data_IF_378782329137
#
_entry.id   IF_378782329137
#
_cell.length_a   1.000
_cell.length_b   1.000
_cell.length_c   1.000
_cell.angle_alpha   90.00
_cell.angle_beta   90.00
_cell.angle_gamma   90.00
#
_symmetry.space_group_name_H-M   'P 1'
#
loop_
_entity.id
_entity.type
_entity.pdbx_description
1 polymer ?
#
# COMPACT_ATOMS: atom_id res chain seq x y z
N UNK A 1 12.77 -0.61 6.13
CA UNK A 1 12.79 0.33 5.62
C UNK A 1 12.57 1.99 4.72
N UNK A 2 12.35 2.65 5.01
CA UNK A 2 11.53 4.09 4.04
C UNK A 2 12.22 4.67 2.98
N UNK A 3 11.79 5.00 1.98
CA UNK A 3 12.73 5.42 1.14
C UNK A 3 12.21 6.83 1.40
N UNK A 4 13.11 7.55 1.83
CA UNK A 4 13.57 9.14 2.09
C UNK A 4 13.00 10.05 1.45
N UNK A 5 12.63 9.82 -0.09
CA UNK A 5 12.44 11.21 -0.68
C UNK A 5 10.80 11.25 -0.90
N UNK A 6 9.94 12.40 -0.64
CA UNK A 6 8.55 12.07 -1.32
C UNK A 6 8.47 11.87 -2.63
N UNK A 7 7.72 11.31 -3.18
CA UNK A 7 7.27 10.57 -4.55
C UNK A 7 5.37 10.86 -4.25
N UNK A 8 5.05 11.41 -5.34
CA UNK A 8 3.60 11.33 -6.20
C UNK A 8 3.52 10.08 -6.01
N UNK A 9 2.39 9.44 -6.17
CA UNK A 9 1.63 8.27 -5.93
C UNK A 9 1.40 8.03 -7.56
N UNK A 10 1.28 8.79 -8.44
CA UNK A 10 1.34 8.99 -9.50
C UNK A 10 0.75 10.08 -10.50
N UNK A 11 1.68 10.35 -11.53
CA UNK A 11 2.06 11.78 -12.35
C UNK A 11 1.27 11.38 -13.77
N UNK A 12 0.96 9.84 -14.01
CA UNK A 12 0.32 9.14 -15.17
C UNK A 12 -0.93 9.69 -15.34
N UNK A 13 -1.38 10.11 -16.98
CA UNK A 13 -2.78 10.20 -17.02
C UNK A 13 -3.54 9.13 -16.50
N UNK A 14 -4.95 9.71 -16.38
CA UNK A 14 -6.18 9.09 -15.48
C UNK A 14 -6.76 7.65 -16.44
N UNK A 15 -5.95 7.20 -17.86
CA UNK A 15 -6.54 5.99 -18.69
C UNK A 15 -5.38 5.50 -17.65
N UNK A 16 -4.23 5.46 -17.53
CA UNK A 16 -3.24 4.93 -16.89
C UNK A 16 -3.37 4.44 -15.88
N UNK A 17 -4.31 5.23 -15.40
CA UNK A 17 -4.24 4.90 -13.71
C UNK A 17 -5.40 3.81 -13.09
N UNK A 18 -6.29 3.48 -14.17
CA UNK A 18 -7.24 2.32 -14.04
C UNK A 18 -6.62 0.88 -14.76
N UNK A 19 -5.52 1.02 -14.98
CA UNK A 19 -5.23 -0.48 -15.74
C UNK A 19 -3.75 -0.90 -14.94
N UNK A 20 -3.92 -2.29 -15.47
CA UNK A 20 -2.54 -3.18 -14.13
C UNK A 20 -1.10 -3.28 -15.46
N UNK A 21 -1.47 -2.55 -16.43
CA UNK A 21 -0.25 -2.66 -17.63
C UNK A 21 0.59 -0.89 -17.54
N UNK A 22 0.23 -0.06 -16.96
CA UNK A 22 1.48 1.08 -16.99
C UNK A 22 1.62 1.04 -15.15
N UNK A 23 3.10 0.75 -14.71
CA UNK A 23 3.37 1.36 -13.84
C UNK A 23 3.38 2.70 -12.94
N UNK A 24 2.52 2.93 -11.49
CA UNK A 24 2.91 4.30 -11.36
C UNK A 24 3.90 4.64 -11.03
N UNK A 25 4.31 5.51 -10.70
CA UNK A 25 5.69 6.63 -10.21
C UNK A 25 5.78 5.85 -9.44
N UNK A 26 5.08 4.95 -7.64
CA UNK A 26 5.41 4.76 -6.97
C UNK A 26 5.71 3.43 -7.24
N UNK A 27 4.78 2.65 -8.06
CA UNK A 27 5.89 1.15 -8.12
C UNK A 27 6.87 1.24 -9.06
N UNK A 28 7.23 2.02 -9.80
CA UNK A 28 9.10 2.18 -10.59
C UNK A 28 9.87 2.46 -9.47
N UNK A 29 8.93 3.22 -8.70
CA UNK A 29 10.23 3.74 -7.45
C UNK A 29 10.56 2.54 -6.65
N UNK A 30 9.75 1.39 -5.96
CA UNK A 30 9.77 0.66 -5.55
C UNK A 30 10.61 -0.84 -6.40
N UNK A 31 10.18 -0.75 -7.60
CA UNK A 31 10.88 -1.87 -8.22
C UNK A 31 12.25 -1.37 -8.04
N UNK A 32 12.80 -0.05 -8.40
CA UNK A 32 14.22 0.41 -8.65
C UNK A 32 14.68 -0.45 -7.22
N UNK A 33 14.26 0.09 -6.02
CA UNK A 33 14.68 -0.21 -5.31
C UNK A 33 14.85 -1.59 -4.58
N UNK A 34 14.10 -2.22 -4.88
CA UNK A 34 13.99 -3.72 -4.90
C UNK A 34 15.15 -3.77 -5.48
N UNK A 35 15.16 -3.62 -6.72
CA UNK A 35 16.43 -4.11 -7.71
C UNK A 35 17.99 -4.05 -7.32
N UNK A 36 17.69 -3.20 -6.73
CA UNK A 36 19.35 -2.00 -5.94
C UNK A 36 19.64 -2.69 -5.00
N UNK A 37 18.69 -3.42 -3.53
CA UNK A 37 19.12 -3.73 -2.65
C UNK A 37 18.34 -4.90 -2.27
N UNK A 38 17.44 -5.56 -3.12
CA UNK A 38 16.94 -7.05 -2.44
C UNK A 38 16.95 -8.29 -3.12
N UNK A 39 17.67 -7.86 -4.16
CA UNK A 39 17.63 -8.84 -5.66
C UNK A 39 18.52 -10.15 -4.54
N UNK A 40 19.37 -9.97 -3.81
CA UNK A 40 20.05 -11.21 -3.36
C UNK A 40 19.35 -12.11 -2.47
N UNK A 41 18.33 -11.35 -1.82
CA UNK A 41 17.44 -11.96 -0.89
C UNK A 41 16.04 -12.83 -1.58
N UNK A 42 15.99 -12.73 -2.96
CA UNK A 42 14.67 -13.03 -3.93
C UNK A 42 14.24 -14.69 -3.25
N UNK A 43 15.34 -15.61 -3.15
CA UNK A 43 15.45 -16.67 -2.75
C UNK A 43 14.46 -16.93 -1.14
N UNK A 44 14.50 -15.70 -0.06
CA UNK A 44 13.87 -15.78 1.03
C UNK A 44 12.49 -15.25 1.12
N UNK A 45 12.25 -14.49 -0.24
CA UNK A 45 10.70 -14.12 -0.47
C UNK A 45 9.55 -14.99 -0.86
N UNK A 46 8.22 -14.81 -0.21
CA UNK A 46 7.41 -15.22 -0.95
C UNK A 46 6.56 -14.44 -1.68
N UNK A 47 5.72 -15.31 -2.47
CA UNK A 47 5.38 -14.72 -3.57
C UNK A 47 3.78 -14.37 -2.66
N UNK A 48 3.03 -13.52 -2.20
CA UNK A 48 1.90 -13.54 -2.11
C UNK A 48 1.45 -12.07 -2.61
N UNK A 49 -0.25 -12.47 -2.09
CA UNK A 49 -0.94 -11.39 -3.07
C UNK A 49 -0.82 -9.96 -1.99
N UNK A 50 -0.59 -8.72 -2.67
CA UNK A 50 -0.77 -7.70 -2.41
C UNK A 50 -1.88 -7.23 -2.81
N UNK A 51 -2.72 -6.63 -1.72
CA UNK A 51 -4.35 -6.64 -2.83
C UNK A 51 -4.23 -4.87 -2.98
N UNK A 52 -4.40 -4.64 -4.07
CA UNK A 52 -5.06 -3.20 -4.18
C UNK A 52 -6.55 -3.14 -4.51
N UNK A 53 -7.05 -3.15 -3.57
CA UNK A 53 -8.86 -3.82 -3.80
C UNK A 53 -9.50 -2.22 -4.21
N UNK A 54 -9.78 -2.57 -5.27
CA UNK A 54 -10.51 -1.63 -6.22
C UNK A 54 -12.03 -1.85 -6.17
N UNK A 55 -12.82 -2.48 -5.19
CA UNK A 55 -14.19 -2.82 -5.01
C UNK A 55 -14.66 -2.09 -4.58
N UNK A 56 -15.77 -1.53 -5.00
CA UNK A 56 -16.53 -0.12 -5.29
C UNK A 56 -17.98 -0.75 -4.06
N UNK A 57 -17.15 0.57 -3.45
CA UNK A 57 -18.25 0.49 -2.12
C UNK A 57 -19.63 1.33 -2.29
N UNK A 58 -19.38 2.55 -3.37
CA UNK A 58 -20.60 3.76 -3.42
C UNK A 58 -20.13 3.92 -4.73
N UNK A 59 -21.31 4.40 -5.79
CA UNK A 59 -20.57 5.13 -7.19
C UNK A 59 -20.61 3.91 -8.23
N UNK A 60 -20.26 4.04 -9.45
CA UNK A 60 -19.65 3.60 -10.53
C UNK A 60 -18.60 3.32 -11.10
N UNK A 61 -18.14 3.64 -10.52
CA UNK A 61 -16.08 3.28 -10.96
C UNK A 61 -15.44 4.93 -11.32
N UNK A 62 -14.05 4.47 -11.10
CA UNK A 62 -13.22 5.30 -11.48
C UNK A 62 -13.90 6.61 -13.02
N UNK A 63 -13.51 7.71 -12.82
CA UNK A 63 -13.97 8.97 -14.43
C UNK A 63 -15.30 8.96 -14.18
N UNK A 64 -16.40 8.17 -13.73
CA UNK A 64 -17.46 8.52 -13.06
C UNK A 64 -18.24 9.23 -12.63
N UNK A 65 -19.17 9.28 -12.85
CA UNK A 65 -20.28 10.19 -12.11
C UNK A 65 -21.24 9.47 -11.36
N UNK A 66 -21.84 9.43 -10.11
CA UNK A 66 -21.53 10.38 -9.21
C UNK A 66 -20.42 10.25 -8.21
N UNK A 67 -19.68 10.59 -7.48
CA UNK A 67 -18.25 10.14 -6.82
C UNK A 67 -18.08 8.87 -6.66
N UNK A 68 -17.17 8.29 -6.61
CA UNK A 68 -17.13 6.60 -6.69
C UNK A 68 -16.22 6.76 -4.88
N UNK A 69 -16.53 5.94 -4.42
CA UNK A 69 -15.64 5.29 -2.93
C UNK A 69 -15.83 3.98 -3.50
N UNK A 70 -14.61 3.71 -2.51
CA UNK A 70 -13.72 2.29 -2.57
C UNK A 70 -13.87 1.56 -1.19
N UNK A 71 -13.78 0.03 -1.56
CA UNK A 71 -14.17 -0.66 -0.27
C UNK A 71 -13.21 -0.38 0.92
N UNK A 72 -12.23 -0.26 1.09
CA UNK A 72 -11.59 0.27 1.96
C UNK A 72 -11.81 1.50 2.68
N UNK A 73 -12.43 2.62 2.28
CA UNK A 73 -13.38 3.57 2.78
C UNK A 73 -14.66 3.21 3.53
N UNK A 74 -15.65 2.19 2.73
CA UNK A 74 -16.11 1.87 3.84
C UNK A 74 -15.97 0.78 4.86
N UNK A 75 -14.73 0.09 4.65
CA UNK A 75 -14.57 -0.78 5.48
C UNK A 75 -14.26 0.08 6.66
N UNK A 76 -13.30 1.40 6.51
CA UNK A 76 -12.25 2.21 7.53
C UNK A 76 -13.00 3.29 8.45
N UNK A 77 -13.58 4.01 7.18
CA UNK A 77 -14.39 5.04 7.37
C UNK A 77 -15.83 4.73 8.09
N UNK A 78 -16.62 4.26 7.80
CA UNK A 78 -18.05 4.17 7.84
C UNK A 78 -18.22 3.20 8.56
N UNK A 79 -17.57 1.91 8.64
CA UNK A 79 -18.05 0.57 9.47
C UNK A 79 -17.09 0.29 10.84
N UNK A 80 -16.02 0.90 10.30
CA UNK A 80 -14.28 0.26 11.43
C UNK A 80 -14.03 -1.08 11.68
N UNK A 81 -14.33 -1.77 10.34
CA UNK A 81 -14.07 -2.96 10.33
C UNK A 81 -13.19 -3.29 9.16
N UNK A 82 -12.03 -3.71 9.56
CA UNK A 82 -10.63 -3.50 8.48
C UNK A 82 -10.48 -5.03 8.18
N UNK A 83 -10.23 -5.47 6.52
CA UNK A 83 -10.18 -6.90 6.27
C UNK A 83 -9.15 -7.15 5.30
N UNK A 84 -8.27 -7.98 5.43
CA UNK A 84 -7.17 -8.59 4.81
C UNK A 84 -8.05 -9.67 3.67
N UNK A 85 -9.84 -9.80 3.04
CA UNK A 85 -10.06 -10.12 2.06
C UNK A 85 -9.51 -9.37 1.00
N UNK A 86 -9.48 -10.20 -0.07
CA UNK A 86 -8.88 -9.78 -1.30
C UNK A 86 -9.87 -10.73 -2.71
N UNK A 87 -11.17 -9.81 -2.88
CA UNK A 87 -12.06 -10.24 -3.73
C UNK A 87 -11.58 -10.72 -5.50
N UNK A 88 -11.13 -9.75 -6.05
CA UNK A 88 -11.16 -9.37 -7.34
C UNK A 88 -10.07 -10.01 -7.61
N UNK A 89 -9.92 -10.72 -8.61
CA UNK A 89 -8.37 -11.45 -9.25
C UNK A 89 -8.12 -10.08 -9.71
N UNK A 90 -8.31 -9.11 -10.45
CA UNK A 90 -6.98 -8.27 -10.85
C UNK A 90 -6.66 -7.10 -9.80
N UNK A 91 -7.11 -7.37 -8.52
CA UNK A 91 -6.50 -6.81 -7.52
C UNK A 91 -5.63 -7.56 -6.81
N UNK A 92 -5.24 -8.53 -7.04
CA UNK A 92 -4.69 -9.62 -5.97
C UNK A 92 -2.82 -9.86 -6.80
N UNK A 93 -2.09 -8.79 -6.36
CA UNK A 93 -1.15 -8.39 -7.35
C UNK A 93 0.03 -9.64 -6.51
N UNK A 94 0.86 -10.44 -7.53
CA UNK A 94 1.75 -10.77 -7.38
C UNK A 94 2.45 -11.45 -8.31
N UNK A 95 3.58 -12.51 -8.60
CA UNK A 95 4.62 -12.39 -9.24
C UNK A 95 3.74 -13.68 -10.44
N UNK A 96 2.94 -14.23 -10.22
CA UNK A 96 2.70 -15.18 -11.46
C UNK A 96 0.78 -15.19 -11.35
N UNK A 97 0.64 -14.00 -10.81
CA UNK A 97 -1.24 -13.20 -11.39
C UNK A 97 -1.21 -12.64 -12.59
N UNK A 98 -1.20 -13.13 -14.25
CA UNK A 98 -0.89 -12.60 -15.31
C UNK A 98 -2.33 -11.23 -15.22
N UNK A 99 -3.50 -11.73 -14.68
CA UNK A 99 -4.18 -9.86 -14.44
C UNK A 99 -3.72 -8.83 -13.80
N UNK A 100 -3.09 -9.39 -12.80
CA UNK A 100 -2.19 -8.26 -11.65
C UNK A 100 -0.94 -8.86 -11.40
N UNK A 101 0.02 -8.55 -12.42
CA UNK A 101 1.37 -9.09 -12.54
C UNK A 101 2.90 -8.02 -11.80
N UNK A 102 3.11 -8.54 -11.08
CA UNK A 102 4.33 -7.68 -10.39
C UNK A 102 5.63 -8.16 -10.95
N UNK A 103 6.50 -7.33 -10.88
CA UNK A 103 7.89 -7.91 -11.74
C UNK A 103 8.94 -8.27 -10.50
N UNK A 104 8.31 -7.42 -9.37
CA UNK A 104 9.22 -8.00 -7.89
C UNK A 104 8.18 -8.17 -7.11
N UNK A 105 8.62 -9.01 -5.85
CA UNK A 105 7.52 -8.90 -4.85
C UNK A 105 7.75 -7.99 -3.56
N UNK A 106 7.39 -7.24 -3.82
CA UNK A 106 7.16 -5.65 -3.38
C UNK A 106 6.38 -4.15 -3.78
N UNK A 107 5.53 -4.26 -2.57
CA UNK A 107 4.32 -3.06 -2.52
C UNK A 107 4.45 -2.41 -1.75
N UNK A 108 3.41 -1.62 -1.62
CA UNK A 108 3.11 -1.18 -0.46
C UNK A 108 2.01 -1.71 1.13
N UNK A 109 2.12 -1.36 2.22
CA UNK A 109 1.23 -2.19 3.39
C UNK A 109 -0.54 -1.38 2.61
N UNK A 110 -1.22 -1.74 2.88
CA UNK A 110 -3.23 -1.69 2.83
C UNK A 110 -3.23 -0.81 3.96
N UNK A 111 -4.25 -0.01 3.61
CA UNK A 111 -4.67 0.97 5.09
C UNK A 111 -6.09 -0.09 5.80
N UNK A 112 -6.28 -1.01 5.34
CA UNK A 112 -6.82 -2.17 6.25
C UNK A 112 -5.66 -2.39 7.08
N UNK A 113 -4.37 -3.55 6.33
CA UNK A 113 -3.31 -3.80 7.63
C UNK A 113 -3.20 -2.72 8.58
N UNK A 114 -2.32 -1.48 7.79
CA UNK A 114 -2.35 -0.40 8.85
C UNK A 114 -3.66 0.50 9.76
N UNK A 115 -4.76 -0.46 9.59
CA UNK A 115 -5.64 -0.18 10.62
C UNK A 115 -5.67 -1.27 11.46
N UNK A 116 -5.35 -2.36 11.02
CA UNK A 116 -5.42 -3.42 11.85
C UNK A 116 -3.68 -3.57 12.88
N UNK A 117 -3.23 -2.91 12.32
CA UNK A 117 -1.62 -2.59 13.44
C UNK A 117 -1.69 -1.35 14.35
N UNK A 118 -3.48 -0.37 14.12
CA UNK A 118 -3.39 0.55 14.78
C UNK A 118 -3.64 1.77 14.26
N UNK A 119 -3.47 2.13 12.92
CA UNK A 119 -4.10 3.74 12.58
C UNK A 119 -5.78 3.63 12.40
N UNK A 120 -5.81 4.36 12.80
CA UNK A 120 -7.72 4.54 13.41
C UNK A 120 -7.63 5.65 12.23
N UNK A 121 -8.86 5.92 11.53
CA UNK A 121 -9.16 7.17 10.65
C UNK A 121 -10.22 8.08 11.42
N UNK A 122 -9.54 9.69 11.36
CA UNK A 122 -9.51 10.52 11.80
C UNK A 122 -9.11 10.41 13.60
N UNK A 123 -8.57 9.68 14.11
CA UNK A 123 -7.77 9.42 15.43
C UNK A 123 -5.98 9.28 15.20
N UNK A 124 -5.75 10.34 15.91
CA UNK A 124 -3.78 10.30 16.34
C UNK A 124 -3.45 8.97 16.96
N UNK A 125 -2.44 8.70 16.85
CA UNK A 125 -2.03 7.24 17.29
C UNK A 125 -0.69 7.26 17.07
N UNK A 126 0.37 7.72 18.00
CA UNK A 126 1.75 7.57 17.54
C UNK A 126 2.22 6.81 18.19
N UNK A 127 1.52 5.64 19.08
CA UNK A 127 1.94 4.39 19.58
C UNK A 127 1.95 2.85 18.52
N UNK A 128 1.58 3.38 17.57
CA UNK A 128 1.84 1.71 17.13
C UNK A 128 3.19 1.62 16.04
N UNK A 129 3.64 0.36 15.80
CA UNK A 129 5.05 0.43 14.84
C UNK A 129 4.83 0.82 13.17
N UNK A 130 3.99 1.28 12.60
CA UNK A 130 4.00 1.62 11.92
C UNK A 130 4.40 3.27 11.36
N UNK A 131 4.14 3.36 12.89
CA UNK A 131 3.98 5.32 13.34
C UNK A 131 5.66 6.04 13.40
N UNK A 132 6.43 6.68 12.52
CA UNK A 132 7.53 7.33 12.08
C UNK A 132 7.11 8.90 12.11
N UNK A 133 6.37 9.36 12.55
CA UNK A 133 6.26 10.97 12.35
C UNK A 133 6.12 11.93 11.01
N UNK A 134 5.72 10.38 9.81
CA UNK A 134 6.10 11.20 8.07
C UNK A 134 5.17 10.14 7.91
N UNK A 135 4.10 11.61 6.41
CA UNK A 135 3.77 11.06 5.24
C UNK A 135 4.33 9.67 5.03
N UNK A 136 3.20 8.41 4.98
CA UNK A 136 3.39 7.60 4.59
C UNK A 136 2.31 7.09 3.27
N UNK A 137 2.38 6.85 1.84
CA UNK A 137 1.53 6.20 1.19
C UNK A 137 0.94 4.73 1.61
N UNK A 138 -0.33 4.53 1.63
CA UNK A 138 -0.36 2.64 1.23
C UNK A 138 -1.40 2.42 -0.08
N UNK A 139 -1.24 0.88 -0.19
CA UNK A 139 -1.63 0.75 -1.75
C UNK A 139 -3.43 0.93 -1.93
N UNK A 140 -3.90 1.26 -0.68
CA UNK A 140 -5.29 1.11 -0.84
C UNK A 140 -6.17 2.62 -1.73
N UNK A 141 -6.87 2.30 -2.61
CA UNK A 141 -8.01 3.52 -3.18
C UNK A 141 -8.55 3.90 -1.76
N UNK A 142 -8.98 5.16 -1.87
CA UNK A 142 -10.09 5.72 -1.18
C UNK A 142 -11.19 6.32 -1.73
N UNK A 143 -10.84 6.89 -3.28
CA UNK A 143 -12.39 6.85 -3.69
C UNK A 143 -11.59 8.06 -5.21
N UNK A 144 -12.69 8.19 -6.11
CA UNK A 144 -13.10 9.38 -7.03
C UNK A 144 -13.64 10.04 -7.03
N UNK A 145 -13.52 11.34 -6.76
CA UNK A 145 -14.23 12.69 -6.73
C UNK A 145 -14.58 13.25 -8.02
N UNK A 146 -15.64 13.12 -8.34
CA UNK A 146 -15.77 13.41 -10.29
C UNK A 146 -16.33 14.72 -9.99
N UNK A 147 -16.84 15.33 -9.07
CA UNK A 147 -16.82 16.80 -9.45
C UNK A 147 -15.75 17.93 -9.01
N UNK A 148 -14.24 17.56 -8.11
CA UNK A 148 -12.84 17.73 -9.04
C UNK A 148 -12.30 17.16 -9.69
N UNK A 149 -12.60 16.21 -10.23
CA UNK A 149 -11.62 14.58 -10.62
C UNK A 149 -10.26 14.83 -10.15
N UNK A 150 -10.76 14.30 -8.78
CA UNK A 150 -9.05 13.58 -8.13
C UNK A 150 -9.56 12.72 -7.86
N UNK A 151 -8.29 11.31 -8.04
CA UNK A 151 -8.29 10.27 -6.89
C UNK A 151 -7.86 10.56 -5.55
N UNK A 152 -7.92 9.64 -5.11
CA UNK A 152 -7.03 9.38 -3.66
C UNK A 152 -7.32 8.37 -3.27
N UNK A 153 -5.68 8.29 -2.65
CA UNK A 153 -5.33 6.86 -1.35
C UNK A 153 -5.38 7.58 -0.56
N UNK A 154 -5.17 6.11 0.58
CA UNK A 154 -5.20 6.01 1.72
C UNK A 154 -3.84 6.32 2.17
N UNK A 155 -3.51 7.13 3.37
CA UNK A 155 -1.67 7.31 3.68
C UNK A 155 -1.99 7.28 5.38
N UNK A 156 -0.54 7.11 5.70
CA UNK A 156 -0.57 7.46 7.38
C UNK A 156 -0.25 8.42 7.35
N UNK A 157 -0.64 9.65 8.18
CA UNK A 157 -0.46 10.91 8.67
C UNK A 157 1.27 11.14 9.61
N UNK A 158 1.86 12.25 9.49
CA UNK A 158 2.20 12.53 11.08
C UNK A 158 1.97 12.13 12.47
N UNK A 159 0.78 12.00 12.41
CA UNK A 159 0.22 12.27 13.98
C UNK A 159 -0.15 10.61 13.88
N UNK A 160 0.41 9.88 13.08
CA UNK A 160 -0.50 8.24 12.96
C UNK A 160 -1.63 7.93 12.66
N UNK A 161 -2.62 9.20 11.98
CA UNK A 161 -4.10 8.83 11.78
C UNK A 161 -4.18 8.37 10.40
N UNK A 162 -5.01 7.26 9.58
CA UNK A 162 -5.27 7.18 8.49
C UNK A 162 -6.31 8.30 8.04
N UNK A 163 -5.88 8.69 6.77
CA UNK A 163 -6.39 9.76 6.04
C UNK A 163 -6.41 9.43 4.84
N UNK A 164 -7.21 9.87 3.68
CA UNK A 164 -7.03 9.79 2.05
C UNK A 164 -6.32 11.49 1.54
N UNK A 165 -6.41 11.36 0.64
CA UNK A 165 -5.45 12.61 -0.24
C UNK A 165 -5.21 12.17 -1.61
N UNK A 166 -4.83 13.22 -1.70
CA UNK A 166 -4.84 13.22 -3.92
C UNK A 166 -3.35 12.49 -4.07
N UNK A 167 -3.75 11.87 -5.28
CA UNK A 167 -2.45 10.85 -6.20
C UNK A 167 -0.85 11.44 -6.26
N UNK A 168 -1.27 13.26 -6.83
CA UNK A 168 -0.02 13.80 -7.07
C UNK A 168 0.15 14.67 -6.01
N UNK A 169 -0.19 13.84 -4.66
CA UNK A 169 0.76 14.49 -3.58
C UNK A 169 1.57 13.75 -3.46
N UNK A 170 2.92 14.10 -2.85
CA UNK A 170 4.20 13.65 -2.59
C UNK A 170 4.85 13.31 -1.29
N UNK A 171 4.14 12.18 -1.14
CA UNK A 171 4.62 11.36 0.37
C UNK A 171 5.76 10.11 0.44
N UNK A 172 5.81 10.18 1.76
CA UNK A 172 6.83 8.77 1.77
C UNK A 172 6.32 7.75 1.39
N UNK A 173 7.85 6.84 0.93
CA UNK A 173 6.94 5.34 0.29
C UNK A 173 7.92 4.57 1.11
N UNK A 174 7.39 3.09 2.15
CA UNK A 174 8.03 2.35 2.81
C UNK A 174 7.69 1.05 2.40
N UNK A 175 8.60 0.31 1.48
CA UNK A 175 8.74 -1.26 0.58
C UNK A 175 8.33 -1.80 2.10
N UNK A 176 6.75 -2.94 1.40
CA UNK A 176 6.68 -4.04 1.89
C UNK A 176 7.18 -5.37 1.42
N UNK A 177 7.18 -6.59 1.75
CA UNK A 177 8.06 -7.21 1.57
C UNK A 177 7.92 -8.66 2.43
N UNK A 178 7.28 -9.71 1.73
CA UNK A 178 6.52 -11.10 2.76
C UNK A 178 7.78 -12.14 2.37
N UNK A 179 8.16 -12.60 3.65
CA UNK A 179 8.91 -13.28 4.31
C UNK A 179 8.51 -14.96 3.73
N UNK A 180 8.96 -16.04 3.46
CA UNK A 180 9.02 -17.35 2.96
C UNK A 180 8.35 -18.09 4.81
N UNK A 181 7.04 -18.45 5.02
CA UNK A 181 6.84 -19.03 6.36
C UNK A 181 7.93 -19.88 7.19
N UNK A 182 9.15 -20.44 6.62
CA UNK A 182 10.23 -20.99 7.14
C UNK A 182 11.10 -20.14 7.53
N UNK A 183 11.63 -18.88 7.63
CA UNK A 183 12.35 -18.39 7.26
C UNK A 183 12.22 -18.32 9.19
N UNK A 184 13.47 -18.02 9.61
CA UNK A 184 13.87 -18.12 11.00
C UNK A 184 14.42 -16.47 11.36
N UNK A 185 13.76 -16.26 12.71
CA UNK A 185 14.58 -14.98 13.20
C UNK A 185 15.27 -15.60 14.31
N UNK A 186 16.57 -14.60 13.87
CA UNK A 186 17.91 -14.90 14.96
C UNK A 186 17.85 -14.14 16.05
N UNK A 187 17.57 -12.78 16.04
CA UNK A 187 17.90 -12.02 16.50
C UNK A 187 16.80 -10.32 16.53
N UNK A 188 16.86 -9.70 17.68
CA UNK A 188 15.81 -8.67 17.84
C UNK A 188 14.41 -8.95 18.24
N UNK A 189 13.86 -7.84 18.75
CA UNK A 189 12.97 -7.97 18.95
C UNK A 189 11.55 -7.05 18.55
N UNK A 190 11.88 -6.71 16.94
CA UNK A 190 10.74 -5.69 16.26
C UNK A 190 11.13 -4.26 16.54
N UNK A 191 11.89 -3.65 17.22
CA UNK A 191 12.08 -2.16 17.05
C UNK A 191 12.49 -1.25 16.54
N UNK A 192 12.50 -0.45 16.23
CA UNK A 192 13.47 0.27 15.10
C UNK A 192 15.01 0.25 15.85
N UNK A 193 15.23 -0.08 16.94
CA UNK A 193 16.61 0.36 17.96
C UNK A 193 16.98 -1.36 17.57
N UNK A 194 16.53 -2.37 17.70
CA UNK A 194 16.69 -3.90 17.35
C UNK A 194 16.01 -4.04 16.81
N UNK A 195 15.82 -3.99 15.61
CA UNK A 195 15.09 -5.04 14.37
C UNK A 195 15.21 -6.45 14.30
N UNK A 196 14.16 -7.31 13.49
CA UNK A 196 14.30 -8.86 13.88
C UNK A 196 15.45 -8.88 12.62
N UNK A 197 16.60 -8.99 12.66
CA UNK A 197 17.36 -10.24 11.74
C UNK A 197 16.87 -11.79 11.42
N UNK A 198 16.68 -12.17 10.11
CA UNK A 198 16.92 -13.40 9.65
C UNK A 198 17.79 -14.03 9.21
N UNK A 199 18.12 -15.71 9.12
CA UNK A 199 18.68 -16.20 9.12
C UNK A 199 18.88 -16.11 7.47
N UNK A 200 19.83 -15.98 6.64
CA UNK A 200 19.92 -16.04 4.71
C UNK A 200 21.40 -17.11 5.08
N UNK A 201 20.94 -18.46 4.69
CA UNK A 201 21.78 -19.70 4.11
C UNK A 201 22.14 -19.19 3.29
#
# INVERSE_FOLDING_TARGET
>A
VMIVQPISYSSDSYADAVTNTTNSSIKTTLDTWYKNNMTAYTPYLADTTFCNDRSINSGSGYLTTPTTIYGAYGRLALRRAPSLKCAQANDKFTLTNESAKLDYPVSLITADEASMAGGVVGVANSNYYLYNGQYTWTLSPSGFYSNISFANVWYVSPSGTLISYHVDFSFGVRPVINLKADTQITKGDGTSLNPFTVKVS
#
